data_IF_438449618901
#
_entry.id   IF_438449618901
#
_cell.length_a   1.000
_cell.length_b   1.000
_cell.length_c   1.000
_cell.angle_alpha   90.00
_cell.angle_beta   90.00
_cell.angle_gamma   90.00
#
_symmetry.space_group_name_H-M   'P 1'
#
loop_
_entity.id
_entity.type
_entity.pdbx_description
1 polymer ?
#
# COMPACT_ATOMS: atom_id res chain seq x y z
N UNK A 1 -37.11 -47.75 -55.47
CA UNK A 1 -36.21 -46.92 -54.17
C UNK A 1 -35.36 -45.77 -54.66
N UNK A 2 -36.37 -44.66 -55.02
CA UNK A 2 -36.10 -43.47 -55.36
C UNK A 2 -37.05 -42.65 -54.38
N UNK A 3 -38.07 -43.15 -53.89
CA UNK A 3 -38.92 -42.08 -53.30
C UNK A 3 -38.54 -41.99 -51.76
N UNK A 4 -38.14 -42.96 -51.26
CA UNK A 4 -36.87 -43.15 -49.92
C UNK A 4 -35.95 -41.82 -50.16
N UNK A 5 -35.34 -41.08 -51.21
CA UNK A 5 -34.07 -40.55 -50.91
C UNK A 5 -34.55 -39.22 -51.16
N UNK A 6 -35.60 -39.02 -51.96
CA UNK A 6 -36.58 -37.41 -52.03
C UNK A 6 -36.92 -37.22 -50.67
N UNK A 7 -37.55 -37.93 -49.87
CA UNK A 7 -38.05 -37.74 -48.27
C UNK A 7 -37.33 -37.26 -47.62
N UNK A 8 -35.73 -38.43 -47.76
CA UNK A 8 -34.59 -37.59 -46.35
C UNK A 8 -34.04 -36.46 -46.55
N UNK A 9 -33.43 -35.99 -48.29
CA UNK A 9 -33.69 -34.52 -48.75
C UNK A 9 -34.19 -33.50 -48.27
N UNK A 10 -35.77 -33.47 -48.25
CA UNK A 10 -36.50 -32.73 -47.67
C UNK A 10 -36.52 -32.18 -46.19
N UNK A 11 -36.33 -33.81 -45.58
CA UNK A 11 -35.84 -33.35 -44.13
C UNK A 11 -34.67 -32.96 -43.93
N UNK A 12 -33.89 -32.62 -44.17
CA UNK A 12 -32.11 -32.27 -44.01
C UNK A 12 -32.51 -30.87 -44.33
N UNK A 13 -33.05 -30.61 -45.49
CA UNK A 13 -33.55 -28.39 -46.02
C UNK A 13 -34.47 -27.80 -44.78
N UNK A 14 -35.41 -29.02 -44.49
CA UNK A 14 -36.15 -28.02 -43.28
C UNK A 14 -35.22 -28.17 -42.01
N UNK A 15 -34.27 -29.12 -41.50
CA UNK A 15 -33.76 -29.17 -40.94
C UNK A 15 -32.77 -28.02 -40.60
N UNK A 16 -32.22 -26.97 -42.13
CA UNK A 16 -31.13 -26.29 -42.05
C UNK A 16 -31.92 -25.03 -42.10
N UNK A 17 -33.38 -25.07 -42.45
CA UNK A 17 -34.31 -23.47 -42.66
C UNK A 17 -34.60 -23.55 -41.14
N UNK A 18 -34.69 -24.31 -40.41
CA UNK A 18 -35.00 -23.94 -38.28
C UNK A 18 -33.76 -23.16 -38.17
N UNK A 19 -32.29 -23.64 -38.76
CA UNK A 19 -31.36 -23.04 -37.94
C UNK A 19 -30.48 -21.82 -38.37
N UNK A 20 -31.95 -21.34 -39.08
CA UNK A 20 -31.76 -19.60 -40.12
C UNK A 20 -32.42 -18.80 -39.62
N UNK A 21 -33.59 -19.33 -38.47
CA UNK A 21 -34.37 -18.75 -38.04
C UNK A 21 -33.19 -18.33 -36.95
N UNK A 22 -32.58 -17.12 -37.39
CA UNK A 22 -32.01 -16.06 -36.34
C UNK A 22 -32.60 -16.00 -34.78
N UNK A 23 -32.51 -15.92 -33.70
CA UNK A 23 -32.93 -15.86 -32.28
C UNK A 23 -33.57 -14.39 -32.62
N UNK A 24 -35.07 -14.13 -32.70
CA UNK A 24 -35.34 -12.91 -32.12
C UNK A 24 -35.82 -12.68 -30.56
N UNK A 25 -34.41 -12.52 -30.15
CA UNK A 25 -34.05 -12.07 -28.75
C UNK A 25 -34.14 -10.61 -28.61
N UNK A 26 -35.03 -9.81 -28.68
CA UNK A 26 -35.55 -8.37 -28.35
C UNK A 26 -34.83 -8.48 -27.10
N UNK A 27 -33.07 -8.03 -26.67
CA UNK A 27 -32.94 -7.29 -25.77
C UNK A 27 -33.18 -5.60 -26.03
N UNK A 28 -33.62 -5.21 -25.31
CA UNK A 28 -33.84 -3.85 -25.99
C UNK A 28 -32.71 -2.85 -25.24
N UNK A 29 -32.54 -1.89 -26.23
CA UNK A 29 -30.90 -0.96 -26.22
C UNK A 29 -31.35 -0.60 -24.46
N UNK A 30 -31.69 -0.47 -23.71
CA UNK A 30 -32.05 -0.13 -22.88
C UNK A 30 -31.15 -1.07 -21.69
N UNK A 31 -31.51 -2.69 -21.55
CA UNK A 31 -30.82 -3.08 -20.90
C UNK A 31 -29.75 -3.81 -21.34
N UNK A 32 -28.77 -3.32 -22.28
CA UNK A 32 -27.43 -3.21 -22.71
C UNK A 32 -26.83 -1.67 -22.22
N UNK A 33 -27.62 -0.90 -21.53
CA UNK A 33 -27.29 0.38 -20.64
C UNK A 33 -27.73 0.07 -19.59
N UNK A 34 -26.67 -0.82 -18.27
CA UNK A 34 -26.77 -0.72 -17.16
C UNK A 34 -25.89 0.79 -16.88
N UNK A 35 -26.47 1.45 -15.92
CA UNK A 35 -25.85 2.44 -15.59
C UNK A 35 -24.33 1.82 -14.90
N UNK A 36 -23.08 2.59 -14.74
CA UNK A 36 -21.86 2.31 -14.52
C UNK A 36 -22.06 1.80 -13.04
N UNK A 37 -21.84 1.06 -12.66
CA UNK A 37 -21.77 0.77 -10.72
C UNK A 37 -20.87 1.38 -10.01
N UNK A 38 -20.26 2.15 -10.40
CA UNK A 38 -19.18 3.27 -10.12
C UNK A 38 -20.25 4.47 -9.17
N UNK A 39 -21.33 4.40 -9.97
CA UNK A 39 -22.04 5.54 -9.51
C UNK A 39 -22.72 5.54 -7.95
N UNK A 40 -23.18 4.37 -8.13
CA UNK A 40 -23.50 3.49 -6.46
C UNK A 40 -22.90 3.56 -5.34
N UNK A 41 -21.60 3.02 -5.65
CA UNK A 41 -20.48 2.37 -4.96
C UNK A 41 -19.70 4.20 -4.34
N UNK A 42 -19.91 4.92 -5.59
CA UNK A 42 -19.79 6.11 -4.83
C UNK A 42 -20.35 6.98 -4.01
N UNK A 43 -21.95 7.20 -4.09
CA UNK A 43 -22.70 7.45 -3.73
C UNK A 43 -23.07 6.87 -2.21
N UNK A 44 -22.43 5.24 -2.15
CA UNK A 44 -22.59 4.86 -0.75
C UNK A 44 -21.28 5.23 -0.11
N UNK A 45 -20.28 5.35 -0.49
CA UNK A 45 -19.02 6.07 -0.10
C UNK A 45 -19.02 7.46 0.96
N UNK A 46 -20.10 8.13 -0.05
CA UNK A 46 -20.20 9.78 -0.09
C UNK A 46 -21.35 9.85 0.92
N UNK A 47 -22.45 8.87 0.82
CA UNK A 47 -23.10 8.98 2.31
C UNK A 47 -22.55 8.32 3.71
N UNK A 48 -21.54 7.53 3.70
CA UNK A 48 -20.92 6.70 4.72
C UNK A 48 -20.02 7.83 5.47
N UNK A 49 -19.15 8.67 4.30
CA UNK A 49 -18.56 9.47 5.08
C UNK A 49 -19.43 11.21 5.82
N UNK A 50 -20.67 11.22 5.34
CA UNK A 50 -21.33 12.77 6.02
C UNK A 50 -22.45 11.62 7.06
N UNK A 51 -21.92 10.37 7.42
CA UNK A 51 -22.68 10.31 8.22
C UNK A 51 -21.59 9.69 9.54
N UNK A 52 -20.64 9.08 9.33
CA UNK A 52 -19.33 9.23 9.71
C UNK A 52 -18.42 9.84 10.87
N UNK A 53 -18.25 10.81 9.62
CA UNK A 53 -17.69 12.17 10.17
C UNK A 53 -17.61 13.07 11.22
N UNK A 54 -16.82 13.61 11.75
CA UNK A 54 -17.68 14.68 12.45
C UNK A 54 -17.73 16.07 11.46
N UNK A 55 -18.29 16.92 12.11
CA UNK A 55 -18.52 18.45 11.30
C UNK A 55 -17.53 19.14 10.47
N UNK A 56 -16.24 18.76 12.02
CA UNK A 56 -15.18 19.46 12.22
C UNK A 56 -14.19 18.72 10.95
N UNK A 57 -14.71 17.64 10.42
CA UNK A 57 -13.67 16.30 9.83
C UNK A 57 -13.35 17.31 8.84
N UNK A 58 -12.51 17.23 8.16
CA UNK A 58 -11.71 17.33 6.86
C UNK A 58 -10.69 16.93 5.87
N UNK A 59 -11.52 16.28 4.77
CA UNK A 59 -10.40 15.24 4.15
C UNK A 59 -9.14 15.51 3.55
N UNK A 60 -8.31 14.63 4.16
CA UNK A 60 -7.01 14.96 3.50
C UNK A 60 -6.44 14.38 2.60
N UNK A 61 -5.21 15.33 1.48
CA UNK A 61 -4.93 14.16 0.50
C UNK A 61 -3.40 13.24 1.10
N UNK A 62 -3.65 12.13 0.64
CA UNK A 62 -1.90 11.21 0.76
C UNK A 62 -1.52 10.30 -0.19
N UNK A 63 -0.65 10.57 -0.61
CA UNK A 63 0.46 9.60 -1.60
C UNK A 63 0.08 8.32 -1.81
N UNK A 64 -0.07 7.66 -2.99
CA UNK A 64 -0.14 6.15 -2.36
C UNK A 64 0.66 5.53 -3.98
N UNK A 65 0.52 4.36 -4.39
CA UNK A 65 0.11 3.76 -5.61
C UNK A 65 -0.75 3.77 -6.01
N UNK A 66 -1.68 4.12 -5.79
CA UNK A 66 -3.12 4.41 -6.67
C UNK A 66 -2.67 6.08 -6.75
N UNK A 67 -2.19 6.95 -6.56
CA UNK A 67 -2.16 8.28 -6.77
C UNK A 67 -2.44 9.09 -5.40
N UNK A 68 -2.51 10.27 -5.87
CA UNK A 68 -2.97 11.14 -4.84
C UNK A 68 -4.95 10.92 -4.33
N UNK A 69 -5.38 11.08 -3.02
CA UNK A 69 -6.60 11.13 -2.90
C UNK A 69 -6.70 10.97 -1.03
N UNK A 70 -8.09 11.35 -0.36
CA UNK A 70 -8.35 11.17 0.62
C UNK A 70 -9.22 9.73 1.21
N UNK A 71 -9.23 9.15 -0.21
CA UNK A 71 -10.27 8.00 0.09
C UNK A 71 -9.30 6.97 -0.59
N UNK A 72 -8.76 5.59 -0.97
CA UNK A 72 -8.48 4.80 -1.19
C UNK A 72 -9.64 3.26 -0.54
N UNK A 73 -9.01 2.55 -1.37
CA UNK A 73 -9.70 1.65 -1.53
C UNK A 73 -8.51 0.07 -1.86
N UNK A 74 -8.46 -0.76 -0.95
CA UNK A 74 -7.34 -1.72 -0.80
C UNK A 74 -7.93 -3.25 0.08
N UNK A 75 -7.97 -4.16 -0.34
CA UNK A 75 -7.99 -5.61 0.21
C UNK A 75 -6.58 -5.63 1.15
N UNK A 76 -6.88 -5.13 2.52
CA UNK A 76 -5.75 -4.75 3.18
C UNK A 76 -5.85 -6.44 4.23
N UNK A 77 -7.55 -6.91 4.40
CA UNK A 77 -7.10 -7.99 5.34
C UNK A 77 -7.21 -9.74 4.22
N UNK A 78 -6.99 -9.22 3.14
CA UNK A 78 -7.12 -10.73 2.72
C UNK A 78 -7.98 -11.42 1.95
N UNK A 79 -9.61 -11.13 2.13
CA UNK A 79 -10.43 -11.53 2.04
C UNK A 79 -11.45 -11.23 0.67
N UNK A 80 -10.59 -10.92 -0.12
CA UNK A 80 -10.87 -10.75 -1.53
C UNK A 80 -11.45 -9.27 -2.13
N UNK A 81 -12.26 -8.46 -0.91
CA UNK A 81 -12.95 -7.30 -0.89
C UNK A 81 -11.86 -5.86 -0.32
N UNK A 82 -12.09 -5.11 -1.32
CA UNK A 82 -11.71 -3.86 -0.36
C UNK A 82 -12.58 -3.16 0.83
N UNK A 83 -11.36 -2.88 1.53
CA UNK A 83 -11.97 -1.72 2.92
C UNK A 83 -11.42 -0.64 2.01
N UNK A 84 -12.49 0.54 2.42
CA UNK A 84 -12.21 1.86 1.93
C UNK A 84 -11.07 2.63 2.96
N UNK A 85 -10.77 2.87 2.90
CA UNK A 85 -9.57 4.02 3.98
C UNK A 85 -9.56 5.54 3.51
N UNK A 86 -10.04 6.12 4.81
CA UNK A 86 -10.41 7.82 4.64
C UNK A 86 -9.35 8.15 5.95
N UNK A 87 -8.48 9.26 4.84
CA UNK A 87 -7.69 9.95 5.64
C UNK A 87 -8.07 11.92 6.13
N UNK A 88 -8.00 12.00 6.98
CA UNK A 88 -8.84 13.39 7.18
C UNK A 88 -7.94 13.98 8.46
N UNK A 89 -8.15 15.40 8.69
CA UNK A 89 -8.23 16.07 9.61
C UNK A 89 -9.03 16.52 10.61
N UNK A 90 -9.26 16.34 11.97
CA UNK A 90 -9.89 17.49 12.89
C UNK A 90 -9.71 18.95 13.36
N UNK A 91 -10.14 19.99 12.63
CA UNK A 91 -9.52 20.92 12.59
C UNK A 91 -9.80 21.17 14.07
N UNK A 92 -10.51 21.46 15.03
CA UNK A 92 -10.39 22.05 16.43
C UNK A 92 -9.69 21.36 17.04
N UNK A 93 -8.93 19.95 16.57
CA UNK A 93 -7.67 19.60 17.52
C UNK A 93 -6.89 19.49 17.01
N UNK A 94 -6.55 19.95 15.50
CA UNK A 94 -5.35 20.33 14.25
C UNK A 94 -4.74 18.57 14.33
N UNK A 95 -5.64 17.44 14.61
CA UNK A 95 -5.05 16.25 14.75
C UNK A 95 -5.16 15.45 13.36
N UNK A 96 -4.41 14.58 12.87
CA UNK A 96 -4.70 13.97 11.70
C UNK A 96 -5.63 12.82 12.04
N UNK A 97 -6.23 11.81 11.09
CA UNK A 97 -6.84 10.64 11.56
C UNK A 97 -7.03 10.01 10.23
N UNK A 98 -7.04 8.65 10.58
CA UNK A 98 -7.13 7.40 9.63
C UNK A 98 -8.15 6.98 10.17
N UNK A 99 -9.08 6.35 9.22
CA UNK A 99 -10.51 5.09 9.26
C UNK A 99 -10.35 4.18 8.15
N UNK A 100 -10.94 3.14 8.80
CA UNK A 100 -10.87 2.34 8.01
C UNK A 100 -12.19 1.50 7.67
N UNK A 101 -13.33 1.62 6.91
CA UNK A 101 -14.52 0.24 7.00
C UNK A 101 -14.46 -0.32 5.86
N UNK A 102 -14.94 -1.62 6.88
CA UNK A 102 -15.47 -2.81 5.59
C UNK A 102 -16.92 -2.62 5.65
N UNK A 103 -16.83 -3.33 4.36
CA UNK A 103 -18.43 -3.38 3.29
C UNK A 103 -19.01 -4.71 3.98
N UNK A 104 -20.55 -4.42 5.25
CA UNK A 104 -21.09 -5.46 5.79
C UNK A 104 -22.54 -5.32 5.35
N UNK A 105 -23.18 -6.40 4.94
CA UNK A 105 -24.41 -6.18 4.58
C UNK A 105 -24.66 -5.35 3.55
N UNK A 106 -24.56 -4.82 2.92
CA UNK A 106 -25.06 -3.19 2.16
C UNK A 106 -24.32 -1.53 2.44
N UNK A 107 -23.79 -2.05 3.92
CA UNK A 107 -23.68 -0.64 4.53
C UNK A 107 -22.10 -0.95 5.27
N UNK A 108 -21.50 0.09 5.14
CA UNK A 108 -19.92 0.36 5.77
C UNK A 108 -20.08 0.82 7.28
N UNK A 109 -19.21 -0.08 7.87
CA UNK A 109 -18.96 -0.14 9.15
C UNK A 109 -17.74 0.35 9.26
N UNK A 110 -17.50 0.62 10.69
CA UNK A 110 -15.93 1.74 11.13
C UNK A 110 -15.49 0.18 11.77
N UNK A 111 -14.59 0.11 11.55
CA UNK A 111 -13.68 -1.54 12.39
C UNK A 111 -11.96 -0.58 12.56
N UNK A 112 -11.25 0.32 12.06
CA UNK A 112 -10.73 1.48 12.65
C UNK A 112 -10.55 2.60 12.70
N UNK A 113 -10.09 4.01 14.02
CA UNK A 113 -10.15 4.84 13.44
C UNK A 113 -8.66 5.43 14.95
N UNK A 114 -7.80 6.05 14.00
CA UNK A 114 -6.83 6.18 14.95
C UNK A 114 -6.34 7.61 14.46
N UNK A 115 -5.57 8.13 15.45
CA UNK A 115 -5.67 9.72 15.09
C UNK A 115 -3.49 9.07 14.97
N UNK A 116 -3.18 9.72 14.08
CA UNK A 116 -2.25 9.57 13.44
C UNK A 116 -1.16 10.75 13.84
N UNK A 117 0.12 10.45 14.54
CA UNK A 117 1.02 11.62 14.34
C UNK A 117 1.33 12.49 13.48
N UNK A 118 0.93 13.66 13.73
CA UNK A 118 1.77 14.84 12.86
C UNK A 118 0.95 15.84 12.02
N UNK A 119 0.73 16.49 11.43
CA UNK A 119 0.02 17.70 10.40
C UNK A 119 -0.55 17.66 9.22
N UNK A 120 0.95 16.72 8.50
CA UNK A 120 0.19 16.98 7.15
C UNK A 120 0.79 15.02 6.70
N UNK A 121 -0.64 14.41 5.92
CA UNK A 121 -0.12 13.34 5.37
C UNK A 121 0.87 13.61 3.87
N UNK A 122 1.77 12.67 3.89
CA UNK A 122 2.54 12.45 2.70
C UNK A 122 2.28 11.63 2.08
N UNK A 123 2.49 10.11 2.51
CA UNK A 123 2.66 8.97 1.74
C UNK A 123 2.06 8.34 2.61
N UNK A 124 1.25 6.92 1.73
CA UNK A 124 0.53 5.66 2.66
C UNK A 124 1.15 4.55 1.17
N UNK A 125 1.50 3.42 2.12
CA UNK A 125 1.66 2.02 1.54
C UNK A 125 1.29 0.95 2.34
N UNK A 126 1.50 -0.25 1.70
CA UNK A 126 0.99 -1.85 1.98
C UNK A 126 2.07 -2.69 2.24
N UNK A 127 2.55 -2.99 3.15
CA UNK A 127 4.06 -3.86 3.56
C UNK A 127 3.74 -5.02 4.33
N UNK A 128 3.88 -5.79 4.03
CA UNK A 128 3.92 -7.24 5.11
C UNK A 128 5.67 -7.14 6.05
N UNK A 129 5.07 -6.27 7.04
CA UNK A 129 6.42 -6.48 8.47
C UNK A 129 5.76 -7.90 8.81
N UNK A 130 4.75 -7.99 9.16
CA UNK A 130 4.85 -9.65 10.23
C UNK A 130 5.39 -10.47 9.59
N UNK A 131 5.29 -11.04 8.72
CA UNK A 131 5.61 -12.07 7.84
C UNK A 131 4.46 -12.98 7.73
N UNK A 132 3.52 -12.70 7.76
CA UNK A 132 2.43 -13.67 8.01
C UNK A 132 1.45 -13.36 6.51
N UNK A 133 1.89 -13.00 5.48
CA UNK A 133 1.23 -12.49 4.31
C UNK A 133 0.44 -11.93 3.92
N UNK A 134 -0.50 -11.01 5.02
CA UNK A 134 -0.84 -10.00 4.79
C UNK A 134 -0.30 -8.61 4.95
N UNK A 135 -0.99 -7.42 4.58
CA UNK A 135 -0.05 -6.39 4.49
C UNK A 135 -0.65 -5.23 5.59
N UNK A 136 0.15 -4.74 6.55
CA UNK A 136 0.22 -3.94 7.44
C UNK A 136 0.12 -2.24 6.69
N UNK A 137 -0.15 -1.62 7.60
CA UNK A 137 -0.61 0.27 7.04
C UNK A 137 0.67 0.58 7.59
N UNK A 138 1.51 1.50 6.21
CA UNK A 138 2.42 2.22 6.79
C UNK A 138 2.16 3.73 5.81
N UNK A 139 1.92 4.40 6.82
CA UNK A 139 1.68 5.58 7.49
C UNK A 139 2.70 6.72 7.45
N UNK A 140 2.88 7.85 6.82
CA UNK A 140 4.27 8.41 6.83
C UNK A 140 3.77 10.13 6.59
N UNK A 141 4.02 10.91 7.63
CA UNK A 141 3.51 11.65 8.25
C UNK A 141 4.24 13.05 8.29
N UNK A 142 4.15 14.55 8.43
CA UNK A 142 5.17 15.27 8.46
C UNK A 142 4.94 16.39 9.25
N UNK A 143 5.44 17.26 10.07
CA UNK A 143 4.69 18.63 10.99
C UNK A 143 4.26 19.70 10.11
N UNK A 144 5.20 19.78 9.07
CA UNK A 144 4.96 20.84 8.44
C UNK A 144 5.23 20.13 6.71
N UNK A 145 5.38 21.08 5.86
CA UNK A 145 5.54 20.43 4.51
C UNK A 145 7.23 20.61 4.29
N UNK A 146 7.75 19.29 4.95
CA UNK A 146 9.21 18.94 5.77
C UNK A 146 10.08 20.48 4.82
N UNK A 147 10.45 21.47 5.21
CA UNK A 147 12.02 22.12 4.54
C UNK A 147 12.77 21.39 5.76
N UNK A 148 12.55 20.58 6.53
CA UNK A 148 13.74 19.90 7.38
C UNK A 148 14.37 18.22 7.08
N UNK A 149 13.66 18.30 6.08
CA UNK A 149 13.68 16.41 5.60
C UNK A 149 13.77 15.61 6.58
N UNK A 150 12.73 15.89 7.20
CA UNK A 150 12.11 15.05 8.77
C UNK A 150 10.58 14.39 8.51
N UNK A 151 10.55 13.33 8.35
CA UNK A 151 9.20 12.68 8.78
C UNK A 151 9.28 11.91 9.59
N UNK A 152 7.62 11.61 9.90
CA UNK A 152 7.43 10.29 10.80
C UNK A 152 6.46 8.92 9.82
N UNK A 153 7.36 7.89 10.40
CA UNK A 153 6.75 6.35 10.22
C UNK A 153 5.68 6.31 11.33
N UNK A 154 4.74 5.76 10.67
CA UNK A 154 3.62 5.22 11.90
C UNK A 154 2.95 3.43 10.95
N UNK A 155 3.05 2.56 11.51
CA UNK A 155 2.59 0.89 11.29
C UNK A 155 1.72 0.76 11.87
N UNK A 156 0.29 0.19 11.19
CA UNK A 156 -0.24 -0.28 12.41
C UNK A 156 -1.09 -1.59 11.46
N UNK A 157 -1.46 -2.44 12.83
CA UNK A 157 -1.80 -3.69 11.93
C UNK A 157 -3.56 -3.66 11.85
N UNK A 158 -4.19 -4.15 10.87
CA UNK A 158 -5.58 -3.99 11.20
C UNK A 158 -6.07 -5.28 11.51
N UNK A 159 -5.82 -6.44 11.53
CA UNK A 159 -6.95 -7.65 12.13
C UNK A 159 -6.49 -8.37 13.15
N UNK A 160 -7.83 -8.61 14.01
CA UNK A 160 -8.19 -9.30 15.56
C UNK A 160 -8.14 -8.38 16.33
N UNK A 161 -7.27 -7.79 16.74
CA UNK A 161 -6.89 -6.29 17.34
C UNK A 161 -6.04 -5.33 16.66
N UNK A 162 -6.84 -4.44 16.06
CA UNK A 162 -5.86 -3.16 15.56
C UNK A 162 -4.68 -2.42 16.15
N UNK A 163 -3.62 -1.91 15.77
CA UNK A 163 -2.76 -1.92 16.75
C UNK A 163 -1.94 -1.30 16.25
N UNK A 164 -0.60 0.06 16.80
CA UNK A 164 0.28 0.40 16.17
C UNK A 164 1.46 -0.86 17.16
N UNK A 165 2.57 -0.75 15.49
CA UNK A 165 3.30 -1.96 15.38
C UNK A 165 4.60 -1.29 15.70
N UNK A 166 4.59 0.43 14.98
CA UNK A 166 5.65 0.99 14.86
C UNK A 166 5.61 2.15 15.00
N UNK A 167 6.80 3.18 15.48
CA UNK A 167 6.41 4.68 15.34
C UNK A 167 8.10 5.57 15.05
N UNK A 168 8.04 6.02 14.56
CA UNK A 168 10.27 6.44 14.52
C UNK A 168 9.63 7.67 13.24
N UNK A 169 10.58 8.68 13.54
CA UNK A 169 10.70 9.74 12.62
C UNK A 169 12.24 9.22 11.96
N UNK A 170 12.48 10.06 10.71
CA UNK A 170 13.39 9.52 9.47
C UNK A 170 13.60 10.90 8.50
N UNK A 171 14.24 10.40 8.20
CA UNK A 171 14.65 11.61 6.36
C UNK A 171 14.82 10.77 5.74
N UNK A 172 15.04 9.40 5.76
CA UNK A 172 14.63 8.52 4.44
C UNK A 172 14.48 7.17 4.93
N UNK A 173 14.17 6.05 4.18
CA UNK A 173 13.60 4.58 4.51
C UNK A 173 13.45 3.91 3.51
N UNK A 174 13.62 2.54 3.82
CA UNK A 174 13.41 1.35 2.90
C UNK A 174 12.79 0.31 3.91
N UNK A 175 11.36 -0.17 3.60
CA UNK A 175 10.45 -1.43 3.41
C UNK A 175 11.40 -2.50 2.51
N UNK A 176 11.55 -3.23 3.05
CA UNK A 176 12.30 -4.57 2.24
C UNK A 176 12.87 -5.91 3.23
N UNK A 177 12.32 -7.09 2.55
CA UNK A 177 12.81 -7.97 3.32
C UNK A 177 14.38 -8.69 3.49
N UNK A 178 14.91 -7.49 3.86
CA UNK A 178 16.48 -7.75 3.84
C UNK A 178 17.17 -9.23 4.01
N UNK A 179 16.69 -9.54 5.48
CA UNK A 179 17.41 -11.24 5.68
C UNK A 179 16.64 -12.35 4.92
N UNK A 180 15.41 -12.31 3.84
CA UNK A 180 14.86 -13.37 3.33
C UNK A 180 14.08 -13.93 4.19
N UNK A 181 13.62 -13.58 5.44
CA UNK A 181 12.87 -14.41 6.24
C UNK A 181 11.38 -14.35 5.56
N UNK A 182 11.30 -13.88 4.58
CA UNK A 182 9.49 -13.16 4.84
C UNK A 182 8.68 -12.15 5.77
N UNK A 183 9.06 -11.41 6.11
CA UNK A 183 8.46 -10.35 6.76
C UNK A 183 9.98 -9.25 6.38
N UNK A 184 9.31 -8.18 6.18
CA UNK A 184 9.72 -7.01 5.70
C UNK A 184 11.06 -6.21 6.72
N UNK A 185 11.97 -5.77 6.51
CA UNK A 185 12.65 -4.90 7.46
C UNK A 185 12.26 -3.65 7.38
N UNK A 186 12.84 -2.83 8.17
CA UNK A 186 12.88 -1.29 8.37
C UNK A 186 14.12 -1.00 8.22
N UNK A 187 14.80 -0.17 7.55
CA UNK A 187 15.77 0.38 7.31
C UNK A 187 15.58 2.19 7.46
N UNK A 188 16.11 2.30 8.08
CA UNK A 188 15.78 4.08 8.35
C UNK A 188 17.06 4.72 8.54
N UNK A 189 17.37 6.23 7.76
CA UNK A 189 18.14 7.17 7.57
C UNK A 189 18.04 8.29 8.34
N UNK A 190 18.47 8.54 9.59
CA UNK A 190 18.52 9.82 10.32
C UNK A 190 19.83 10.96 9.87
N UNK A 191 19.70 12.05 9.44
CA UNK A 191 20.35 12.79 8.91
C UNK A 191 20.69 14.11 9.84
N UNK A 192 21.79 13.87 11.34
CA UNK A 192 21.66 14.97 12.22
C UNK A 192 22.75 15.85 11.24
N UNK A 193 23.24 16.68 12.51
CA UNK A 193 23.90 18.17 12.05
C UNK A 193 25.72 17.49 11.48
N UNK A 194 26.43 16.27 12.21
CA UNK A 194 27.49 15.60 12.61
C UNK A 194 27.72 13.97 11.87
N UNK A 195 26.80 13.48 11.44
CA UNK A 195 26.62 12.20 11.16
C UNK A 195 25.41 11.97 10.47
N UNK A 196 25.75 10.89 9.82
CA UNK A 196 24.22 9.87 9.49
C UNK A 196 24.14 8.49 10.33
N UNK A 197 23.56 8.74 10.83
CA UNK A 197 22.97 6.82 11.05
C UNK A 197 22.14 6.21 10.23
N UNK A 198 22.28 5.32 10.22
CA UNK A 198 21.10 4.14 9.59
C UNK A 198 20.88 2.79 10.50
N UNK A 199 19.46 3.04 10.82
CA UNK A 199 19.07 2.16 11.83
C UNK A 199 18.26 1.05 11.25
N UNK A 200 18.36 0.28 11.36
CA UNK A 200 17.81 -1.53 11.10
C UNK A 200 16.19 -2.39 12.41
N UNK A 201 15.66 -2.02 12.07
CA UNK A 201 14.42 -2.63 12.50
C UNK A 201 14.12 -3.98 12.28
N UNK A 202 13.66 -4.86 12.76
CA UNK A 202 12.91 -6.11 12.28
C UNK A 202 11.88 -6.39 13.33
N UNK A 203 10.66 -7.29 12.49
CA UNK A 203 9.46 -7.21 13.65
C UNK A 203 9.97 -8.78 14.51
N UNK A 204 9.46 -8.65 15.56
CA UNK A 204 9.68 -9.59 16.98
C UNK A 204 8.33 -10.54 17.03
N UNK A 205 7.86 -10.97 16.75
CA UNK A 205 7.03 -11.89 17.09
C UNK A 205 6.60 -12.35 18.52
N UNK A 206 7.47 -11.73 19.30
CA UNK A 206 7.67 -11.92 20.97
C UNK A 206 6.56 -11.16 21.32
N UNK A 207 7.25 -9.51 21.27
CA UNK A 207 6.30 -8.55 21.58
C UNK A 207 4.78 -7.82 20.65
N UNK A 208 5.07 -8.52 19.15
CA UNK A 208 4.42 -8.13 18.39
C UNK A 208 4.69 -6.66 17.93
N UNK A 209 5.75 -5.97 17.83
CA UNK A 209 6.40 -4.71 17.65
C UNK A 209 7.60 -4.78 16.81
N UNK A 210 7.78 -3.92 15.88
CA UNK A 210 9.38 -3.60 14.93
C UNK A 210 10.74 -3.16 16.34
N UNK A 211 11.36 -3.87 16.29
CA UNK A 211 12.45 -4.03 17.48
C UNK A 211 13.63 -3.21 16.87
N UNK A 212 14.49 -2.13 17.63
CA UNK A 212 15.70 -1.99 16.91
C UNK A 212 16.71 -3.01 16.83
N UNK A 213 17.30 -3.69 15.91
CA UNK A 213 18.55 -4.59 16.11
C UNK A 213 19.95 -3.96 16.30
N UNK A 214 20.04 -3.17 15.24
CA UNK A 214 21.74 -2.25 14.99
C UNK A 214 21.14 -0.98 14.47
N UNK A 215 22.50 -0.47 14.30
CA UNK A 215 22.55 1.46 14.04
C UNK A 215 23.78 1.03 13.16
N UNK A 216 24.17 1.29 11.98
CA UNK A 216 25.50 1.96 11.21
C UNK A 216 26.05 3.49 11.33
N UNK A 217 27.12 4.15 10.99
CA UNK A 217 27.37 5.13 11.44
C UNK A 217 27.90 6.12 10.11
N UNK A 218 27.82 6.50 9.35
CA UNK A 218 28.35 7.19 7.95
C UNK A 218 28.96 8.48 8.34
N UNK A 219 30.00 8.58 7.65
CA UNK A 219 30.38 9.94 7.54
C UNK A 219 29.24 10.74 6.69
N UNK A 220 29.02 12.44 7.13
CA UNK A 220 28.26 12.83 6.51
C UNK A 220 28.24 12.94 5.28
N UNK A 221 27.05 13.09 4.30
CA UNK A 221 27.51 13.32 2.94
C UNK A 221 25.69 13.68 2.81
N UNK A 222 25.27 13.83 1.71
CA UNK A 222 23.92 14.37 1.06
C UNK A 222 23.27 13.02 0.19
N UNK A 223 22.40 12.32 0.81
CA UNK A 223 22.09 11.12 0.66
C UNK A 223 21.25 11.45 -0.53
N UNK A 224 21.10 11.19 -1.87
CA UNK A 224 20.22 11.76 -2.82
C UNK A 224 19.10 10.75 -2.81
N UNK A 225 19.32 8.88 -3.46
CA UNK A 225 18.30 8.40 -2.79
C UNK A 225 18.78 7.09 -2.28
N UNK A 226 18.07 6.10 -1.48
CA UNK A 226 18.09 5.02 -0.68
C UNK A 226 17.30 4.11 -1.24
N UNK A 227 17.72 2.88 -1.92
CA UNK A 227 16.53 2.07 -2.67
C UNK A 227 17.14 0.12 -2.48
N UNK A 228 16.16 -0.37 -2.17
CA UNK A 228 16.57 -1.92 -1.64
C UNK A 228 17.09 -2.40 -2.92
N UNK A 229 18.26 -3.75 -3.02
CA UNK A 229 18.53 -3.73 -4.02
C UNK A 229 19.09 -5.59 -3.82
N UNK A 230 18.18 -6.57 -4.61
CA UNK A 230 18.21 -7.65 -4.64
C UNK A 230 19.81 -8.31 -5.22
N UNK A 231 20.19 -9.53 -4.62
CA UNK A 231 21.27 -10.36 -5.05
C UNK A 231 20.66 -11.34 -5.43
N UNK A 232 21.53 -12.04 -6.59
CA UNK A 232 20.93 -13.41 -6.91
C UNK A 232 21.82 -14.35 -5.50
N UNK A 233 20.64 -15.64 -5.08
CA UNK A 233 21.53 -16.56 -4.21
C UNK A 233 21.69 -15.69 -3.12
N UNK A 234 21.53 -14.65 -2.71
CA UNK A 234 21.99 -14.24 -0.73
C UNK A 234 20.72 -13.12 -0.34
N UNK A 235 21.21 -13.00 0.73
CA UNK A 235 20.45 -11.70 1.12
C UNK A 235 20.45 -9.86 -0.02
N UNK A 236 19.18 -9.47 0.91
CA UNK A 236 19.06 -8.12 -0.24
C UNK A 236 20.27 -7.22 0.55
N UNK A 237 20.10 -6.12 -0.13
CA UNK A 237 20.92 -5.26 0.63
C UNK A 237 20.48 -3.70 0.08
N UNK A 238 20.73 -3.12 1.19
CA UNK A 238 20.26 -1.55 0.62
C UNK A 238 21.50 -0.59 0.03
N UNK A 239 21.15 -0.04 -1.27
CA UNK A 239 21.97 1.66 -1.75
C UNK A 239 21.74 2.44 -1.76
N UNK A 240 22.72 3.29 -1.01
CA UNK A 240 22.39 5.08 -0.72
C UNK A 240 23.20 5.34 -1.84
N UNK A 241 23.09 6.10 -2.15
CA UNK A 241 23.77 6.90 -4.01
C UNK A 241 23.83 8.58 -3.10
N UNK A 242 24.86 9.23 -3.42
CA UNK A 242 25.32 10.42 -3.13
C UNK A 242 26.11 10.79 -4.20
N UNK A 243 25.79 12.12 -3.88
CA UNK A 243 26.59 13.25 -5.36
C UNK A 243 28.34 13.20 -4.50
N UNK A 244 29.26 12.81 -5.29
CA UNK A 244 30.53 13.20 -5.04
C UNK A 244 31.38 14.92 -4.82
N UNK A 245 32.08 14.95 -4.53
CA UNK A 245 32.74 16.44 -4.45
C UNK A 245 32.91 16.41 -6.01
N UNK A 246 32.96 16.14 -7.24
CA UNK A 246 33.42 15.68 -8.62
C UNK A 246 31.91 15.73 -9.26
N UNK A 247 31.05 15.69 -8.70
CA UNK A 247 29.44 15.20 -8.98
C UNK A 247 29.27 14.22 -9.97
N UNK A 248 30.12 13.18 -9.43
CA UNK A 248 29.96 12.15 -9.86
C UNK A 248 29.33 11.02 -8.79
N UNK A 249 28.28 10.09 -9.27
CA UNK A 249 27.48 9.16 -8.22
C UNK A 249 27.98 8.21 -7.70
N UNK A 250 28.50 8.44 -6.35
CA UNK A 250 29.24 7.24 -5.53
C UNK A 250 27.93 6.21 -4.68
N UNK A 251 27.97 5.07 -4.36
CA UNK A 251 27.27 4.26 -4.00
C UNK A 251 27.62 4.04 -2.43
N UNK A 252 27.02 3.73 -1.13
CA UNK A 252 27.41 2.66 -0.55
C UNK A 252 26.45 1.15 -0.43
N UNK A 253 26.86 0.68 0.05
CA UNK A 253 25.83 -0.77 0.38
C UNK A 253 25.77 -0.59 1.80
N UNK A 254 24.40 -1.05 2.23
CA UNK A 254 24.17 -1.25 3.44
C UNK A 254 23.87 -3.15 3.46
N UNK A 255 24.47 -3.66 4.75
CA UNK A 255 24.17 -5.01 4.40
C UNK A 255 24.20 -5.58 5.65
N UNK A 256 23.59 -6.69 5.68
CA UNK A 256 23.65 -7.85 7.06
C UNK A 256 24.52 -8.43 7.16
N UNK A 257 25.47 -8.28 8.51
CA UNK A 257 27.00 -9.34 8.20
C UNK A 257 26.23 -11.01 8.91
N UNK A 258 27.62 -11.78 9.40
CA UNK A 258 27.10 -13.07 9.40
C UNK A 258 26.51 -12.72 10.69
N UNK A 259 26.28 -11.85 11.66
CA UNK A 259 25.47 -11.89 13.09
C UNK A 259 24.29 -11.35 13.05
N UNK A 260 23.62 -10.79 11.39
CA UNK A 260 22.32 -10.07 11.49
C UNK A 260 22.61 -9.13 11.53
N UNK A 261 23.64 -8.32 11.91
CA UNK A 261 23.53 -6.62 12.23
C UNK A 261 24.34 -5.78 10.83
N UNK A 262 23.38 -4.65 10.86
CA UNK A 262 23.45 -3.91 9.58
C UNK A 262 24.97 -3.09 9.42
N UNK A 263 25.84 -3.34 8.47
CA UNK A 263 26.88 -2.93 8.28
C UNK A 263 27.10 -1.78 6.67
N UNK A 264 27.48 -1.12 6.84
CA UNK A 264 28.12 -0.46 5.19
C UNK A 264 29.47 -0.96 4.69
N UNK A 265 29.36 -1.42 3.54
CA UNK A 265 30.52 -1.35 2.68
C UNK A 265 30.55 -0.52 1.73
N UNK A 266 31.92 0.20 1.22
CA UNK A 266 32.18 1.03 0.51
C UNK A 266 32.63 0.19 -0.81
N UNK A 267 32.02 0.32 -2.29
CA UNK A 267 32.33 -0.53 -3.33
C UNK A 267 33.96 0.14 -3.71
N UNK A 268 34.79 -0.34 -3.31
CA UNK A 268 36.49 0.03 -4.00
C UNK A 268 36.60 0.08 -5.47
#
# INVERSE_FOLDING_TARGET
>A
MIVIKKTKCILVLIALAIGLTGCNWRVSPEELLEPPKLFEEDERISSMLEESLSEDAKLENISSDQGLSAVKKSDIDGDGKNEVLVFYSKEQEGSLHMSVFEESGGSYEVVLEEEVPGRLFEEMMLADVTGDGLKELVINTSDKRSQTGRYKMSIYSYRKDPNKLFEIDYSKYVIYDLDKNGSSDIIILNQEERAISVDYYSFNRGSSQMEFISEDLLDKREVVDMSAVEREGGNARVALEFYSQTEEMERVFLELDAEGKLKSEEED
#
